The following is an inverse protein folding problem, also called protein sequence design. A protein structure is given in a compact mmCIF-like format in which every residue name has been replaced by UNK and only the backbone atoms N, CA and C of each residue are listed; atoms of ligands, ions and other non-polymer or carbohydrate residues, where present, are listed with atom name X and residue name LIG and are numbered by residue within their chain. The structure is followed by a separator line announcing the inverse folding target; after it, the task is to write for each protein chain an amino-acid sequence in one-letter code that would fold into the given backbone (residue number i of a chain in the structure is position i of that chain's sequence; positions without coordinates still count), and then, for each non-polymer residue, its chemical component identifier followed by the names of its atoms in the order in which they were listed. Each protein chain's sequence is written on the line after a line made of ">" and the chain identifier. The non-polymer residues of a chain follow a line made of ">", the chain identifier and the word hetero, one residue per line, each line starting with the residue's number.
data_IF_748330932596
#
_entry.id   IF_748330932596
#
_cell.length_a   1.000
_cell.length_b   1.000
_cell.length_c   1.000
_cell.angle_alpha   90.00
_cell.angle_beta   90.00
_cell.angle_gamma   90.00
#
_symmetry.space_group_name_H-M   'P 1'
#
loop_
_entity.id
_entity.type
_entity.pdbx_description
1 polymer ?
#
# COMPACT_ATOMS: atom_id res chain seq x y z
N UNK A 1 -19.78 -9.16 -0.65
CA UNK A 1 -18.40 -9.74 -1.02
C UNK A 1 -17.80 -8.75 -1.14
N UNK A 2 -16.70 -8.68 0.02
CA UNK A 2 -15.62 -7.58 -0.65
C UNK A 2 -15.01 -7.62 -1.50
N UNK A 3 -14.51 -6.24 -2.16
CA UNK A 3 -14.12 -6.02 -3.27
C UNK A 3 -12.57 -6.46 -3.65
N UNK A 4 -11.69 -7.33 -4.16
CA UNK A 4 -10.49 -7.90 -4.31
C UNK A 4 -9.70 -6.92 -5.01
N UNK A 5 -8.93 -6.32 -4.93
CA UNK A 5 -8.00 -5.20 -5.90
C UNK A 5 -6.69 -5.48 -5.75
N UNK A 6 -6.07 -5.23 -6.57
CA UNK A 6 -4.42 -5.28 -6.64
C UNK A 6 -3.59 -3.93 -7.32
N UNK A 7 -2.72 -3.31 -6.85
CA UNK A 7 -2.15 -2.43 -7.80
C UNK A 7 -0.64 -2.51 -7.77
N UNK A 8 -0.05 -2.56 -8.82
CA UNK A 8 1.20 -2.20 -8.98
C UNK A 8 2.31 -1.63 -10.33
N UNK A 9 3.19 -1.13 -9.77
CA UNK A 9 3.80 0.14 -11.41
C UNK A 9 4.06 -0.82 -12.77
N UNK A 10 4.07 -0.84 -13.55
CA UNK A 10 4.30 -1.42 -14.41
C UNK A 10 6.00 -0.84 -14.84
N UNK A 11 6.18 -2.46 -15.73
CA UNK A 11 7.99 -2.27 -16.16
C UNK A 11 7.87 -1.21 -16.66
N UNK A 12 7.36 -1.13 -17.80
CA UNK A 12 7.75 0.10 -18.90
C UNK A 12 7.49 1.79 -18.41
N UNK A 13 6.87 1.93 -17.98
CA UNK A 13 6.10 3.37 -17.92
C UNK A 13 6.37 3.97 -16.42
N UNK A 14 6.53 2.95 -15.31
CA UNK A 14 6.02 2.89 -13.92
C UNK A 14 5.36 3.91 -13.75
N UNK A 15 3.71 3.33 -14.55
CA UNK A 15 2.68 3.93 -13.64
C UNK A 15 1.89 2.90 -13.20
N UNK A 16 0.93 3.16 -11.90
CA UNK A 16 0.26 2.23 -11.56
C UNK A 16 -0.47 1.71 -12.15
N UNK A 17 -1.05 0.45 -11.99
CA UNK A 17 -1.79 -0.42 -12.74
C UNK A 17 -2.93 -1.33 -11.82
N UNK A 18 -3.93 -1.20 -12.02
CA UNK A 18 -5.11 -1.68 -10.97
C UNK A 18 -5.67 -2.89 -11.29
N UNK A 19 -5.77 -3.77 -10.94
CA UNK A 19 -6.59 -4.95 -11.21
C UNK A 19 -6.54 -6.30 -10.34
N UNK A 20 -6.70 -7.70 -11.05
CA UNK A 20 -5.46 -8.80 -10.54
C UNK A 20 -4.71 -9.44 -10.53
N UNK A 21 -3.46 -9.94 -9.71
CA UNK A 21 -2.64 -9.69 -9.85
C UNK A 21 -2.48 -11.19 -10.11
N UNK A 22 -1.39 -11.68 -10.79
CA UNK A 22 -1.16 -12.88 -11.64
C UNK A 22 0.44 -13.34 -11.35
N UNK A 23 0.49 -14.52 -10.44
CA UNK A 23 1.89 -15.22 -10.66
C UNK A 23 2.09 -16.11 -11.08
N UNK A 24 3.08 -15.83 -12.44
CA UNK A 24 3.28 -17.34 -13.72
C UNK A 24 4.78 -17.54 -13.08
N UNK A 25 5.20 -18.41 -12.28
CA UNK A 25 6.87 -18.66 -12.22
C UNK A 25 7.16 -19.55 -13.37
N UNK A 26 6.30 -20.20 -13.97
CA UNK A 26 6.69 -20.64 -15.49
C UNK A 26 7.72 -19.63 -16.75
N UNK A 27 7.34 -18.50 -16.57
CA UNK A 27 7.33 -17.32 -17.29
C UNK A 27 8.61 -16.28 -16.95
N UNK A 28 9.66 -16.99 -17.58
CA UNK A 28 11.11 -15.91 -17.10
C UNK A 28 11.09 -14.39 -17.11
N UNK A 29 10.34 -14.05 -17.97
CA UNK A 29 10.07 -12.38 -18.31
C UNK A 29 8.81 -12.00 -17.20
N UNK A 30 8.01 -12.16 -17.83
CA UNK A 30 6.81 -12.01 -17.04
C UNK A 30 6.07 -12.54 -15.94
N UNK A 31 6.92 -12.74 -14.77
CA UNK A 31 6.43 -13.60 -14.19
C UNK A 31 5.41 -13.04 -13.33
N UNK A 32 5.52 -11.73 -12.93
CA UNK A 32 4.36 -10.69 -12.09
C UNK A 32 3.45 -10.00 -13.03
N UNK A 33 2.18 -10.00 -13.12
CA UNK A 33 1.22 -9.79 -14.50
C UNK A 33 0.15 -9.00 -13.34
N UNK A 34 -0.53 -7.99 -13.85
CA UNK A 34 -1.70 -7.25 -12.95
C UNK A 34 -2.27 -7.62 -14.48
N UNK A 35 -4.10 -8.23 -14.31
CA UNK A 35 -4.49 -7.85 -15.30
C UNK A 35 -6.02 -6.85 -15.16
N UNK A 36 -6.39 -6.28 -16.19
CA UNK A 36 -6.99 -4.53 -16.04
C UNK A 36 -8.19 -5.16 -14.99
N UNK A 37 -8.59 -4.51 -14.44
CA UNK A 37 -10.26 -4.54 -13.24
C UNK A 37 -11.05 -4.23 -14.62
N UNK A 38 -10.67 -3.38 -15.50
CA UNK A 38 -11.70 -2.69 -16.11
C UNK A 38 -11.64 -3.07 -17.96
N UNK A 39 -10.53 -4.25 -18.25
CA UNK A 39 -10.13 -4.90 -19.37
C UNK A 39 -9.67 -6.08 -19.22
N UNK A 40 -10.23 -7.39 -19.39
CA UNK A 40 -9.62 -8.61 -18.65
C UNK A 40 -8.36 -8.75 -19.48
N UNK A 41 -8.33 -7.85 -21.06
CA UNK A 41 -7.64 -8.12 -22.22
C UNK A 41 -6.56 -7.53 -21.39
N UNK A 42 -6.18 -6.65 -21.34
CA UNK A 42 -5.14 -6.07 -20.78
C UNK A 42 -4.91 -6.20 -19.48
N UNK A 43 -3.23 -7.11 -20.11
CA UNK A 43 -2.41 -7.45 -18.75
C UNK A 43 -1.21 -6.72 -19.05
N UNK A 44 -0.54 -5.86 -18.06
CA UNK A 44 0.78 -5.65 -17.34
C UNK A 44 1.94 -6.35 -16.85
N UNK A 45 3.03 -6.78 -17.52
CA UNK A 45 4.01 -6.91 -16.56
C UNK A 45 3.94 -6.08 -15.25
N UNK A 46 4.63 -6.39 -14.24
CA UNK A 46 4.83 -5.60 -12.88
C UNK A 46 6.04 -5.59 -12.25
N UNK A 47 6.50 -4.54 -11.54
CA UNK A 47 7.16 -4.59 -10.76
C UNK A 47 6.98 -5.30 -9.70
N UNK A 48 7.24 -6.40 -8.96
CA UNK A 48 6.91 -7.21 -7.69
C UNK A 48 6.83 -6.43 -6.70
N UNK A 49 7.90 -5.66 -6.12
CA UNK A 49 8.35 -4.76 -5.21
C UNK A 49 7.15 -4.07 -4.66
N UNK A 50 6.66 -3.49 -5.80
CA UNK A 50 5.38 -2.22 -5.81
C UNK A 50 3.88 -3.12 -5.93
N UNK A 51 3.82 -4.67 -5.76
CA UNK A 51 2.56 -5.21 -5.72
C UNK A 51 2.15 -4.71 -4.12
N UNK A 52 0.52 -3.73 -4.22
CA UNK A 52 0.32 -3.69 -2.69
C UNK A 52 -1.27 -4.63 -2.99
N UNK A 53 -2.22 -4.79 -2.14
CA UNK A 53 -3.09 -5.62 -2.03
C UNK A 53 -4.52 -4.12 -1.54
N UNK A 54 -5.96 -4.31 -1.94
CA UNK A 54 -6.53 -2.68 -1.34
C UNK A 54 -6.79 -3.97 -0.28
N UNK A 55 -6.99 -2.71 0.93
CA UNK A 55 -7.32 -3.08 2.31
C UNK A 55 -8.80 -4.13 2.50
N UNK A 56 -9.57 -2.90 1.65
CA UNK A 56 -11.02 -3.02 1.54
C UNK A 56 -11.72 -1.80 2.48
N UNK A 57 -10.97 -1.07 3.00
CA UNK A 57 -11.26 0.31 3.54
C UNK A 57 -11.25 1.80 2.70
N UNK A 58 -11.61 2.58 2.96
CA UNK A 58 -11.78 3.94 2.12
C UNK A 58 -11.52 5.10 3.68
N UNK A 59 -10.23 5.89 2.65
CA UNK A 59 -10.45 6.95 4.11
C UNK A 59 -11.52 8.22 4.15
N UNK A 60 -11.73 9.29 4.49
CA UNK A 60 -12.13 10.13 5.03
C UNK A 60 -12.64 10.63 3.20
N UNK A 61 -12.45 10.90 2.33
CA UNK A 61 -12.14 11.38 0.98
C UNK A 61 -12.84 9.92 0.01
N UNK A 62 -12.83 8.93 1.00
CA UNK A 62 -13.00 7.68 -0.04
C UNK A 62 -12.27 7.24 -1.25
N UNK A 63 -11.49 7.67 -1.08
CA UNK A 63 -10.26 7.02 -1.21
C UNK A 63 -10.12 5.78 -0.85
N UNK A 64 -9.42 4.88 -1.90
CA UNK A 64 -9.37 3.13 -1.65
C UNK A 64 -7.79 3.33 -0.80
N UNK A 65 -7.89 2.72 0.10
CA UNK A 65 -6.01 2.74 0.86
C UNK A 65 -5.74 1.08 0.32
N UNK A 66 -4.85 0.98 0.16
CA UNK A 66 -3.59 0.20 -0.41
C UNK A 66 -2.42 -0.22 0.50
N UNK A 67 -1.95 -1.16 0.62
CA UNK A 67 -0.87 -1.38 1.03
C UNK A 67 0.27 -0.77 0.48
N UNK A 68 1.09 0.07 1.33
CA UNK A 68 2.20 0.84 0.78
C UNK A 68 1.59 2.53 0.81
N UNK A 69 0.67 2.53 1.27
CA UNK A 69 -0.03 3.86 1.62
C UNK A 69 0.25 4.50 2.47
N UNK A 70 0.35 5.93 2.48
CA UNK A 70 0.57 6.27 3.91
C UNK A 70 -0.17 7.23 4.05
N UNK A 71 -0.51 7.03 5.43
CA UNK A 71 -2.03 7.97 6.13
C UNK A 71 -1.79 8.88 6.58
N UNK A 72 -2.72 9.96 6.80
CA UNK A 72 -2.08 11.36 7.58
C UNK A 72 -3.30 11.24 8.82
N UNK A 73 -3.14 11.29 10.00
CA UNK A 73 -4.46 11.17 11.02
C UNK A 73 -3.61 12.24 12.15
N UNK A 74 -4.71 12.40 12.94
CA UNK A 74 -4.15 13.96 14.00
C UNK A 74 -2.97 13.29 14.45
N UNK A 75 -2.65 11.33 15.40
CA UNK A 75 -1.46 11.49 15.90
C UNK A 75 -0.26 10.75 15.11
N UNK A 76 -0.44 11.58 13.43
CA UNK A 76 0.79 11.57 12.95
C UNK A 76 1.10 10.38 11.56
N UNK A 77 1.59 9.99 10.32
CA UNK A 77 1.51 9.40 9.43
C UNK A 77 1.82 7.96 9.36
N UNK A 78 1.14 7.61 8.87
CA UNK A 78 1.23 5.35 9.12
C UNK A 78 1.52 5.57 7.88
N UNK A 79 2.19 3.78 7.76
CA UNK A 79 2.60 3.43 6.48
C UNK A 79 1.29 2.41 6.62
N UNK A 80 0.90 2.23 5.50
CA UNK A 80 -0.04 0.49 5.42
C UNK A 80 0.60 -0.90 4.77
N UNK A 81 0.30 -1.65 6.03
CA UNK A 81 1.43 -2.92 5.47
C UNK A 81 0.28 -4.23 6.01
N UNK A 82 1.05 -5.38 5.88
CA UNK A 82 0.01 -6.26 5.88
C UNK A 82 1.01 -6.75 7.31
N UNK A 83 0.42 -7.22 8.19
CA UNK A 83 0.85 -8.10 9.39
C UNK A 83 0.75 -9.77 9.59
N UNK A 84 2.02 -10.38 9.45
CA UNK A 84 1.69 -11.86 9.27
C UNK A 84 1.38 -12.06 10.93
N UNK A 85 2.04 -11.38 11.27
CA UNK A 85 1.50 -12.18 12.70
C UNK A 85 0.47 -12.09 13.60
N UNK A 86 -0.66 -10.99 12.92
CA UNK A 86 -1.72 -10.78 13.37
C UNK A 86 -3.01 -11.26 12.19
N UNK A 87 -2.20 -11.14 10.99
CA UNK A 87 -3.35 -11.75 9.74
C UNK A 87 -4.09 -10.96 9.28
N UNK A 88 -3.11 -9.78 9.43
CA UNK A 88 -4.49 -8.23 9.19
C UNK A 88 -3.45 -7.24 8.87
N UNK A 89 -3.89 -6.50 8.11
CA UNK A 89 -3.76 -5.00 7.43
C UNK A 89 -3.24 -4.04 8.84
N UNK A 90 -2.64 -3.08 8.72
CA UNK A 90 -2.29 -3.02 9.82
C UNK A 90 -1.73 -1.42 9.33
N UNK A 91 -1.90 -0.22 10.17
CA UNK A 91 -1.40 1.53 10.10
C UNK A 91 -0.17 1.56 10.98
N UNK A 92 1.01 1.64 10.58
CA UNK A 92 1.95 1.91 11.42
C UNK A 92 3.29 1.12 11.08
N UNK A 93 4.43 1.50 12.17
CA UNK A 93 5.61 1.12 12.19
C UNK A 93 5.87 0.05 13.13
N UNK A 94 7.50 -0.46 13.08
CA UNK A 94 7.36 -2.21 13.57
C UNK A 94 6.85 -2.25 15.08
N UNK A 95 7.42 -1.11 15.76
CA UNK A 95 7.22 -1.13 17.25
C UNK A 95 5.65 -0.80 17.82
N UNK A 96 4.99 -0.05 16.94
CA UNK A 96 3.84 1.02 17.30
C UNK A 96 2.14 0.76 15.99
N UNK A 97 2.39 -0.65 16.56
CA UNK A 97 1.11 -1.16 15.49
C UNK A 97 0.07 -0.68 16.08
N UNK A 98 -0.78 0.62 15.12
CA UNK A 98 -2.01 0.35 15.83
C UNK A 98 -2.78 -0.14 15.26
N UNK A 99 -3.31 -1.09 16.23
CA UNK A 99 -3.89 -2.69 16.03
C UNK A 99 -5.37 -2.68 14.86
N UNK A 100 -6.01 -1.69 14.83
CA UNK A 100 -7.27 -1.38 14.04
C UNK A 100 -7.25 -0.25 12.97
N UNK A 101 -6.96 -1.20 11.91
CA UNK A 101 -7.54 -0.60 10.57
C UNK A 101 -9.27 -1.09 10.44
N UNK A 102 -10.07 0.02 10.55
CA UNK A 102 -11.10 -0.41 10.43
C UNK A 102 -12.11 0.74 9.76
N UNK A 103 -13.25 0.71 9.67
CA UNK A 103 -13.95 1.52 8.52
C UNK A 103 -13.75 2.89 9.56
N UNK A 104 -14.47 2.82 11.34
CA UNK A 104 -14.80 3.82 11.87
C UNK A 104 -13.07 4.55 12.25
N UNK A 105 -12.05 3.95 12.37
CA UNK A 105 -10.79 4.87 12.49
C UNK A 105 -10.31 5.59 11.07
N UNK A 106 -10.66 4.77 10.00
CA UNK A 106 -10.25 5.11 8.53
C UNK A 106 -10.91 6.19 8.13
N UNK A 107 -12.11 6.99 8.77
CA UNK A 107 -13.11 7.96 8.54
C UNK A 107 -11.67 8.94 9.11
N UNK A 108 -11.20 9.12 9.85
CA UNK A 108 -10.06 10.15 10.38
C UNK A 108 -8.53 10.61 9.62
N UNK A 109 -8.50 9.33 8.83
CA UNK A 109 -7.29 9.28 7.80
C UNK A 109 -7.32 9.91 6.38
N UNK A 110 -6.29 10.17 5.98
CA UNK A 110 -6.57 10.74 4.70
C UNK A 110 -5.37 9.94 4.13
N UNK A 111 -5.00 9.59 2.85
CA UNK A 111 -4.08 9.01 1.91
C UNK A 111 -3.42 10.06 1.18
N UNK A 112 -2.14 10.26 2.13
CA UNK A 112 -1.18 11.74 1.77
C UNK A 112 0.02 11.27 0.71
N UNK A 113 0.24 9.90 0.36
CA UNK A 113 0.75 9.41 -0.83
C UNK A 113 1.30 7.89 -0.35
N UNK A 114 2.26 7.29 -1.14
CA UNK A 114 2.44 5.88 -0.73
C UNK A 114 4.89 5.92 -0.63
N UNK A 115 4.64 4.64 -0.18
CA UNK A 115 6.51 4.65 0.18
C UNK A 115 7.10 4.49 -1.37
N UNK A 116 6.22 4.39 -2.39
CA UNK A 116 7.01 4.12 -3.88
C UNK A 116 7.38 5.80 -4.46
N UNK A 117 6.45 6.15 -4.82
CA UNK A 117 5.98 8.15 -4.43
C UNK A 117 6.97 8.76 -3.87
N UNK A 118 6.50 8.35 -2.91
CA UNK A 118 6.38 9.36 -1.68
C UNK A 118 7.67 9.22 -0.24
N UNK A 119 9.15 8.69 -0.89
CA UNK A 119 9.27 7.65 -0.11
C UNK A 119 9.88 9.24 1.41
N UNK A 120 10.20 10.37 0.47
CA UNK A 120 10.17 11.15 1.62
C UNK A 120 9.60 11.42 3.09
N UNK A 121 8.28 11.39 2.96
CA UNK A 121 7.21 11.46 3.92
C UNK A 121 8.08 10.49 5.25
N UNK A 122 8.29 9.10 5.03
CA UNK A 122 8.78 8.54 5.83
C UNK A 122 10.29 8.59 6.09
N UNK A 123 11.01 8.95 5.44
CA UNK A 123 12.70 9.33 5.96
C UNK A 123 12.17 10.23 6.68
N UNK A 124 11.44 11.53 7.13
CA UNK A 124 11.54 12.46 8.20
C UNK A 124 10.84 12.13 9.09
N UNK A 125 10.35 11.81 9.36
CA UNK A 125 9.44 10.63 10.65
C UNK A 125 11.11 9.89 11.06
N UNK A 126 11.57 9.28 10.54
CA UNK A 126 12.81 8.42 10.68
C UNK A 126 13.78 9.22 11.37
N UNK A 127 14.02 10.36 10.61
CA UNK A 127 15.07 11.31 10.91
C UNK A 127 14.69 12.01 12.26
N UNK A 128 13.68 12.56 12.47
CA UNK A 128 13.11 12.96 13.89
C UNK A 128 13.00 11.64 14.95
N UNK A 129 12.84 10.54 14.81
CA UNK A 129 12.65 9.69 15.54
C UNK A 129 14.27 9.05 16.31
N UNK A 130 15.11 9.30 14.97
CA UNK A 130 16.85 9.38 15.35
C UNK A 130 17.39 10.50 16.07
N UNK A 131 16.92 11.40 15.96
CA UNK A 131 17.26 12.81 16.59
C UNK A 131 16.55 12.53 18.15
N UNK A 132 15.59 12.62 18.14
CA UNK A 132 15.17 12.17 19.54
C UNK A 132 15.91 11.33 20.42
N UNK A 133 16.26 10.36 19.72
CA UNK A 133 16.93 8.97 20.47
C UNK A 133 18.19 9.39 21.11
N UNK A 134 18.81 10.07 20.11
CA UNK A 134 20.15 10.82 20.51
C UNK A 134 20.41 12.13 21.43
N UNK A 135 19.72 12.03 22.07
CA UNK A 135 19.66 13.51 23.21
C UNK A 135 19.23 12.84 24.34
#
# INVERSE_FOLDING_TARGET
>A
MREILFRAKDCIHQQWFYGWYLYTPEFTWSQHNIISAKDWMNVKTVNPETVGQYTGLTDKNGTKIFEGDILHAAQGDFVVRWSESICSFVAGEKEKIRPCMNSGTMKHCEVIGNIFDNPELIELDIHKAEAAESE
#
